data_IF_588327016400
#
_entry.id   IF_588327016400
#
_cell.length_a   1.000
_cell.length_b   1.000
_cell.length_c   1.000
_cell.angle_alpha   90.00
_cell.angle_beta   90.00
_cell.angle_gamma   90.00
#
_symmetry.space_group_name_H-M   'P 1'
#
loop_
_entity.id
_entity.type
_entity.pdbx_description
1 polymer ?
#
# COMPACT_ATOMS: atom_id res chain seq x y z
N UNK A 1 -11.50 4.83 18.76
CA UNK A 1 -10.12 4.81 18.40
C UNK A 1 -9.38 3.28 18.31
N UNK A 2 -9.14 2.81 19.17
CA UNK A 2 -8.33 1.38 19.23
C UNK A 2 -8.84 0.52 18.22
N UNK A 3 -10.31 0.52 18.48
CA UNK A 3 -11.21 -0.83 17.50
C UNK A 3 -10.85 -0.53 16.27
N UNK A 4 -10.75 0.68 15.36
CA UNK A 4 -10.60 1.18 14.01
C UNK A 4 -9.20 0.45 13.30
N UNK A 5 -8.10 0.84 14.78
CA UNK A 5 -6.66 0.76 14.39
C UNK A 5 -6.29 -0.95 14.28
N UNK A 6 -7.42 -1.79 15.38
CA UNK A 6 -7.50 -3.07 15.40
C UNK A 6 -7.84 -3.77 14.02
N UNK A 7 -9.06 -3.32 13.77
CA UNK A 7 -9.65 -3.95 12.53
C UNK A 7 -8.52 -3.79 11.13
N UNK A 8 -7.91 -2.96 10.74
CA UNK A 8 -7.79 -2.41 10.07
C UNK A 8 -6.05 -3.37 9.83
N UNK A 9 -5.85 -3.43 11.29
CA UNK A 9 -4.67 -4.57 11.36
C UNK A 9 -5.02 -5.72 10.91
N UNK A 10 -5.87 -6.70 11.25
CA UNK A 10 -6.41 -7.75 11.36
C UNK A 10 -6.35 -8.12 9.32
N UNK A 11 -7.46 -7.17 8.85
CA UNK A 11 -7.08 -6.97 7.45
C UNK A 11 -5.93 -6.50 6.59
N UNK A 12 -4.87 -5.91 7.38
CA UNK A 12 -3.64 -6.22 6.55
C UNK A 12 -2.77 -7.37 6.72
N UNK A 13 -3.22 -8.00 7.80
CA UNK A 13 -2.36 -9.78 8.47
C UNK A 13 -2.80 -10.16 7.03
N UNK A 14 -4.29 -10.58 7.41
CA UNK A 14 -5.16 -11.39 6.52
C UNK A 14 -4.40 -11.41 4.93
N UNK A 15 -4.64 -9.96 4.56
CA UNK A 15 -4.76 -9.94 3.06
C UNK A 15 -3.43 -10.25 2.69
N UNK A 16 -2.02 -9.76 3.93
CA UNK A 16 -0.50 -10.45 3.56
C UNK A 16 -0.23 -11.67 4.04
N UNK A 17 -1.34 -12.36 4.52
CA UNK A 17 -0.82 -14.12 4.67
C UNK A 17 -1.59 -14.60 2.77
N UNK A 18 -2.70 -13.67 2.62
CA UNK A 18 -3.07 -14.48 1.15
C UNK A 18 -1.92 -14.03 0.06
N UNK A 19 -1.51 -12.99 0.07
CA UNK A 19 -0.64 -12.82 -1.02
C UNK A 19 0.95 -13.04 -1.16
N UNK A 20 1.19 -13.32 0.44
CA UNK A 20 2.57 -13.66 0.48
C UNK A 20 3.24 -15.38 -0.30
N UNK A 21 3.64 -14.93 -1.17
CA UNK A 21 3.92 -16.43 -2.16
C UNK A 21 5.39 -16.40 -2.28
N UNK A 22 5.58 -17.61 -3.00
CA UNK A 22 6.94 -16.94 -4.05
C UNK A 22 6.85 -15.96 -5.02
N UNK A 23 7.79 -15.81 -5.56
CA UNK A 23 8.02 -14.22 -6.44
C UNK A 23 7.50 -13.02 -6.02
N UNK A 24 6.81 -12.74 -4.57
CA UNK A 24 6.41 -11.80 -4.08
C UNK A 24 7.81 -11.43 -3.27
N UNK A 25 8.19 -9.69 -3.24
CA UNK A 25 9.42 -9.55 -2.76
C UNK A 25 8.63 -8.01 -1.32
N UNK A 26 7.78 -7.35 -1.86
CA UNK A 26 7.01 -6.47 -0.97
C UNK A 26 5.73 -6.37 -1.00
N UNK A 27 4.85 -5.82 0.71
CA UNK A 27 3.41 -5.75 0.20
C UNK A 27 3.42 -4.69 1.04
N UNK A 28 2.64 -3.39 0.90
CA UNK A 28 2.25 -1.97 0.90
C UNK A 28 0.72 -1.97 0.98
N UNK A 29 0.36 -1.62 2.14
CA UNK A 29 -0.90 -1.00 2.26
C UNK A 29 -0.74 0.29 1.99
N UNK A 30 -1.86 1.47 1.21
CA UNK A 30 -1.85 2.43 1.60
C UNK A 30 -3.22 3.07 1.70
N UNK A 31 -3.52 4.43 1.16
CA UNK A 31 -5.09 4.98 0.96
C UNK A 31 -5.80 5.09 2.16
N UNK A 32 -6.83 5.13 1.66
CA UNK A 32 -7.89 5.65 3.23
C UNK A 32 -8.05 4.82 4.25
N UNK A 33 -7.71 3.49 4.40
CA UNK A 33 -7.78 3.13 5.54
C UNK A 33 -6.24 2.87 6.26
N UNK A 34 -5.37 3.37 5.80
CA UNK A 34 -3.78 3.38 6.21
C UNK A 34 -3.93 5.00 6.71
N UNK A 35 -4.62 6.07 5.87
CA UNK A 35 -4.97 6.86 6.45
C UNK A 35 -6.02 7.37 7.90
N UNK A 36 -6.80 6.62 8.01
CA UNK A 36 -7.84 6.61 9.05
C UNK A 36 -8.81 7.14 8.47
N UNK A 37 -8.65 7.60 6.94
CA UNK A 37 -10.45 8.51 6.61
C UNK A 37 -10.84 7.56 5.79
N UNK A 38 -10.97 6.13 6.26
CA UNK A 38 -11.74 5.04 5.01
C UNK A 38 -13.31 5.66 5.52
N UNK A 39 -14.46 4.99 4.87
CA UNK A 39 -15.77 4.64 4.78
C UNK A 39 -15.97 3.36 5.03
N UNK A 40 -17.19 2.94 5.66
CA UNK A 40 -17.86 1.27 5.28
C UNK A 40 -17.53 0.64 4.19
N UNK A 41 -17.85 1.35 2.78
CA UNK A 41 -17.79 0.48 1.19
C UNK A 41 -16.34 0.99 0.77
N UNK A 42 -15.18 1.45 1.70
CA UNK A 42 -14.00 1.42 0.87
C UNK A 42 -13.41 0.38 1.10
N UNK A 43 -12.51 -0.05 -0.13
CA UNK A 43 -11.17 -0.44 -0.44
C UNK A 43 -10.37 -0.78 0.59
N UNK A 44 -9.15 -1.98 0.15
CA UNK A 44 -8.39 -2.02 0.49
C UNK A 44 -6.93 -1.51 -0.47
N UNK A 45 -6.65 -0.79 -0.59
CA UNK A 45 -5.56 -0.63 -1.97
C UNK A 45 -4.23 -1.19 -0.99
N UNK A 46 -3.54 -2.41 -1.74
CA UNK A 46 -1.65 -2.52 -1.82
C UNK A 46 -1.14 -2.70 -2.90
N UNK A 47 0.03 -1.84 -2.30
CA UNK A 47 0.85 -2.08 -3.65
C UNK A 47 1.97 -3.39 -3.66
N UNK A 48 2.00 -4.70 -3.96
CA UNK A 48 2.79 -5.40 -4.75
C UNK A 48 3.73 -5.46 -5.18
N UNK A 49 5.29 -5.63 -4.31
CA UNK A 49 6.24 -5.92 -5.19
C UNK A 49 6.47 -6.95 -5.69
N UNK A 50 7.03 -7.76 -6.94
CA UNK A 50 7.44 -8.67 -7.28
C UNK A 50 8.81 -8.91 -8.15
N UNK A 51 9.19 -10.15 -7.80
CA UNK A 51 10.44 -10.51 -8.97
C UNK A 51 9.52 -9.59 -10.29
N UNK A 52 10.69 -9.67 -11.17
CA UNK A 52 10.56 -9.64 -12.36
C UNK A 52 9.87 -11.13 -13.31
N UNK A 53 10.24 -12.01 -13.05
CA UNK A 53 9.73 -13.55 -13.66
C UNK A 53 8.52 -13.58 -12.75
N UNK A 54 7.65 -13.22 -12.10
CA UNK A 54 7.17 -12.75 -11.31
C UNK A 54 5.84 -12.02 -11.81
N UNK A 55 6.05 -11.36 -12.78
CA UNK A 55 4.92 -9.76 -12.82
C UNK A 55 3.72 -10.39 -13.49
N UNK A 56 3.02 -11.29 -14.21
CA UNK A 56 2.23 -12.26 -14.47
C UNK A 56 1.62 -13.49 -12.98
N UNK A 57 2.12 -12.69 -11.68
CA UNK A 57 1.40 -13.62 -11.06
C UNK A 57 0.14 -13.21 -11.05
N UNK A 58 -1.01 -14.24 -11.13
CA UNK A 58 -2.45 -14.28 -10.93
C UNK A 58 -2.79 -13.97 -9.21
N UNK A 59 -3.45 -13.15 -9.13
CA UNK A 59 -3.83 -12.64 -7.45
C UNK A 59 -5.51 -12.92 -7.26
N UNK A 60 -6.39 -13.16 -8.24
CA UNK A 60 -7.39 -13.36 -8.51
C UNK A 60 -8.09 -14.41 -7.13
N UNK A 61 -7.43 -15.06 -7.05
CA UNK A 61 -7.78 -16.05 -5.65
C UNK A 61 -7.54 -15.24 -4.80
N UNK A 62 -6.79 -14.92 -4.45
CA UNK A 62 -6.45 -14.30 -2.97
C UNK A 62 -7.23 -12.82 -2.72
N UNK A 63 -7.68 -12.35 -3.63
CA UNK A 63 -8.39 -11.05 -4.09
C UNK A 63 -10.14 -11.50 -3.66
N UNK A 64 -10.68 -12.71 -4.53
CA UNK A 64 -11.89 -13.25 -4.11
C UNK A 64 -12.19 -14.17 -2.70
N UNK A 65 -11.00 -14.79 -2.09
CA UNK A 65 -11.01 -15.10 -0.52
C UNK A 65 -10.88 -14.19 0.42
N UNK A 66 -10.19 -12.90 -0.13
CA UNK A 66 -10.15 -11.47 0.75
C UNK A 66 -12.01 -11.42 0.51
N UNK A 67 -12.34 -10.98 -0.58
CA UNK A 67 -13.68 -10.51 -0.25
C UNK A 67 -14.82 -11.25 0.41
N UNK A 68 -14.49 -12.44 -0.15
CA UNK A 68 -15.62 -13.62 0.80
C UNK A 68 -15.29 -13.91 1.95
N UNK A 69 -14.00 -13.64 2.39
CA UNK A 69 -13.90 -13.48 4.11
C UNK A 69 -14.17 -12.21 4.87
N UNK A 70 -13.86 -10.98 4.38
CA UNK A 70 -13.90 -9.67 4.82
C UNK A 70 -15.45 -8.83 4.39
N UNK A 71 -15.99 -9.09 3.46
CA UNK A 71 -16.56 -7.91 2.51
C UNK A 71 -15.87 -7.32 1.99
N UNK A 72 -14.71 -6.94 1.93
CA UNK A 72 -14.25 -5.83 1.35
C UNK A 72 -13.33 -5.98 0.04
N UNK A 73 -13.35 -5.26 -0.79
CA UNK A 73 -12.47 -5.66 -1.53
C UNK A 73 -11.05 -5.13 -1.79
N UNK A 74 -10.09 -5.71 -2.14
CA UNK A 74 -9.24 -5.80 -2.02
C UNK A 74 -8.19 -5.11 -3.54
N UNK A 75 -7.51 -4.02 -3.46
CA UNK A 75 -7.45 -3.93 -4.51
C UNK A 75 -5.77 -3.61 -4.88
N UNK A 76 -5.31 -3.92 -5.69
CA UNK A 76 -4.02 -4.67 -5.78
C UNK A 76 -3.04 -3.99 -7.32
N UNK A 77 -2.39 -3.03 -6.80
CA UNK A 77 -1.05 -2.60 -8.19
C UNK A 77 -0.02 -3.43 -7.97
N UNK A 78 0.22 -3.87 -8.65
CA UNK A 78 1.48 -5.10 -8.82
C UNK A 78 2.54 -4.23 -9.70
N UNK A 79 3.96 -4.07 -9.50
CA UNK A 79 5.13 -3.87 -9.50
C UNK A 79 5.95 -4.44 -9.73
N UNK A 80 7.31 -4.92 -10.64
CA UNK A 80 8.30 -5.20 -10.36
C UNK A 80 9.06 -4.20 -9.85
N UNK A 81 10.40 -4.89 -8.89
CA UNK A 81 11.21 -3.67 -8.64
C UNK A 81 11.46 -2.41 -9.57
N UNK A 82 12.04 -2.75 -10.99
CA UNK A 82 12.40 -1.91 -11.59
C UNK A 82 10.87 -1.02 -11.75
N UNK A 83 10.03 -1.48 -11.87
CA UNK A 83 8.94 -0.46 -12.44
C UNK A 83 8.30 0.21 -10.91
N UNK A 84 8.42 -0.15 -9.96
CA UNK A 84 8.86 0.51 -8.68
C UNK A 84 9.57 1.66 -8.49
N UNK A 85 10.44 1.49 -8.88
CA UNK A 85 11.92 2.85 -8.93
C UNK A 85 11.64 3.34 -10.11
N UNK A 86 10.49 3.55 -10.99
CA UNK A 86 10.49 4.22 -11.85
C UNK A 86 9.28 5.32 -11.89
N UNK A 87 8.46 4.13 -11.11
CA UNK A 87 7.27 5.18 -10.44
C UNK A 87 7.54 6.01 -8.78
N UNK A 88 9.16 5.98 -8.55
CA UNK A 88 8.99 6.88 -7.40
C UNK A 88 9.57 8.39 -8.14
N UNK A 89 8.33 8.98 -8.94
CA UNK A 89 8.68 10.12 -9.46
C UNK A 89 6.70 10.56 -8.86
N UNK A 90 6.78 12.10 -9.01
CA UNK A 90 5.50 12.69 -9.13
C UNK A 90 4.58 12.57 -10.11
N UNK A 91 3.02 12.84 -10.25
CA UNK A 91 2.31 12.11 -11.50
C UNK A 91 2.13 10.20 -11.02
N UNK A 92 2.52 9.67 -10.26
CA UNK A 92 1.70 8.55 -10.22
C UNK A 92 1.53 8.05 -8.91
N UNK A 93 1.10 6.76 -8.87
CA UNK A 93 -0.10 5.87 -7.86
C UNK A 93 0.88 5.79 -6.32
N UNK A 94 2.80 6.11 -6.74
CA UNK A 94 3.20 6.39 -5.30
C UNK A 94 2.95 7.76 -4.74
N UNK A 95 2.34 8.48 -5.16
CA UNK A 95 1.77 9.76 -4.77
C UNK A 95 0.62 9.72 -3.44
N UNK A 96 0.01 8.89 -3.88
CA UNK A 96 -1.32 8.14 -2.76
C UNK A 96 -0.37 7.91 -1.54
N UNK A 97 0.67 6.75 -1.81
CA UNK A 97 1.63 5.76 -1.04
C UNK A 97 2.71 6.31 -0.46
N UNK A 98 2.85 7.98 -0.55
CA UNK A 98 3.71 8.96 0.21
C UNK A 98 2.80 9.83 1.14
N UNK A 99 1.73 9.82 0.87
CA UNK A 99 0.90 10.59 2.47
C UNK A 99 0.65 9.26 3.31
N UNK A 100 0.71 8.20 3.47
CA UNK A 100 0.38 7.27 4.17
C UNK A 100 0.51 5.75 3.64
N UNK A 101 1.32 4.78 4.35
CA UNK A 101 1.81 3.75 4.01
C UNK A 101 1.42 2.61 5.05
N UNK A 102 1.89 1.17 4.88
CA UNK A 102 2.11 0.19 5.91
C UNK A 102 2.82 -0.87 4.76
N UNK A 103 4.04 -0.46 5.30
CA UNK A 103 4.92 -1.90 4.93
C UNK A 103 4.87 -3.23 5.69
N UNK A 104 4.62 -4.72 5.14
CA UNK A 104 4.10 -5.89 5.93
C UNK A 104 4.43 -6.78 5.58
N UNK A 105 5.27 -6.60 4.81
CA UNK A 105 6.29 -8.15 3.89
C UNK A 105 7.54 -6.97 3.16
N UNK A 106 8.69 -7.64 3.39
CA UNK A 106 9.74 -6.63 2.84
C UNK A 106 10.86 -7.32 2.87
N UNK A 107 11.18 -8.03 1.18
CA UNK A 107 12.73 -8.56 1.05
C UNK A 107 13.59 -7.66 0.72
N UNK A 108 12.93 -6.39 0.76
CA UNK A 108 13.69 -5.63 -0.50
C UNK A 108 13.75 -4.26 -0.08
N UNK A 109 13.84 -3.88 1.26
CA UNK A 109 13.40 -2.86 1.83
C UNK A 109 13.08 -1.84 1.54
N UNK A 110 12.19 -1.90 0.42
CA UNK A 110 10.72 -0.99 0.62
C UNK A 110 10.56 0.27 1.10
N UNK A 111 10.24 0.03 2.84
CA UNK A 111 10.45 1.12 3.59
C UNK A 111 11.12 2.17 3.65
N UNK A 112 12.32 2.04 3.55
CA UNK A 112 13.45 2.79 3.16
C UNK A 112 13.37 3.56 2.34
N UNK A 113 13.25 2.99 0.91
CA UNK A 113 12.84 3.47 -0.18
C UNK A 113 11.74 4.79 -0.08
N UNK A 114 10.42 4.01 0.54
CA UNK A 114 9.17 5.21 0.54
C UNK A 114 9.80 5.92 1.13
N UNK A 115 10.12 6.11 2.27
CA UNK A 115 10.62 7.23 3.26
C UNK A 115 11.57 8.17 3.11
N UNK A 116 12.68 7.62 2.16
CA UNK A 116 13.33 8.40 1.33
C UNK A 116 12.79 9.10 0.29
N UNK A 117 11.92 8.96 -0.48
CA UNK A 117 11.26 9.87 -1.63
C UNK A 117 10.60 10.79 -0.88
N UNK A 118 9.49 9.82 -0.30
CA UNK A 118 8.67 10.61 0.75
C UNK A 118 9.07 12.19 0.97
N UNK A 119 10.39 12.27 1.38
CA UNK A 119 11.40 13.23 2.12
C UNK A 119 11.73 14.11 1.04
N UNK A 120 11.94 13.70 0.19
CA UNK A 120 12.51 14.05 -1.43
C UNK A 120 11.47 15.01 -1.77
N UNK A 121 10.32 14.36 -2.12
CA UNK A 121 9.47 15.14 -3.07
C UNK A 121 8.50 16.06 -1.91
N UNK A 122 8.56 16.02 -0.72
CA UNK A 122 7.85 17.26 0.18
C UNK A 122 8.25 18.52 -0.07
N UNK A 123 9.21 18.39 -0.48
CA UNK A 123 9.99 19.92 -0.82
C UNK A 123 9.15 20.87 -1.94
N UNK A 124 8.28 20.02 -2.83
CA UNK A 124 8.01 20.40 -4.19
C UNK A 124 6.47 21.31 -3.59
N UNK A 125 5.99 20.86 -2.36
CA UNK A 125 4.64 21.17 -1.37
C UNK A 125 3.39 20.44 -2.93
N UNK A 126 3.53 19.53 -3.16
CA UNK A 126 2.77 19.19 -4.14
C UNK A 126 1.33 18.25 -3.39
N UNK A 127 0.13 19.01 -3.44
CA UNK A 127 -1.03 18.84 -3.40
C UNK A 127 -2.18 18.07 -4.08
N UNK A 128 -2.18 16.50 -3.40
CA UNK A 128 -3.12 15.68 -3.91
C UNK A 128 -4.70 16.14 -3.44
N UNK A 129 -5.54 15.78 -4.70
CA UNK A 129 -6.76 16.32 -3.65
C UNK A 129 -7.61 14.98 -4.12
N UNK A 130 -8.42 14.34 -3.17
CA UNK A 130 -8.55 13.15 -3.20
C UNK A 130 -10.09 13.45 -2.49
N UNK A 131 -11.22 12.25 -2.84
CA UNK A 131 -12.61 12.59 -2.58
C UNK A 131 -12.73 12.31 -0.87
N UNK A 132 -11.77 12.49 -0.16
CA UNK A 132 -11.58 12.29 1.43
C UNK A 132 -10.91 13.47 2.25
N UNK A 133 -10.20 14.32 1.10
CA UNK A 133 -9.57 15.63 1.54
C UNK A 133 -8.16 16.21 0.75
N UNK A 134 -7.60 17.54 1.10
CA UNK A 134 -6.13 17.61 0.62
C UNK A 134 -5.02 17.16 1.18
N UNK A 135 -4.33 16.66 0.79
CA UNK A 135 -3.18 15.70 1.01
C UNK A 135 -1.49 16.63 0.16
N UNK A 136 -0.60 17.06 1.32
CA UNK A 136 0.70 17.20 1.06
C UNK A 136 1.58 16.45 1.08
N UNK A 137 1.36 15.89 -0.59
CA UNK A 137 2.63 14.67 -0.93
C UNK A 137 4.11 14.88 -0.69
N UNK A 138 3.79 13.70 0.25
CA UNK A 138 5.39 13.01 0.94
C UNK A 138 5.30 14.02 2.88
N UNK A 139 4.68 14.94 2.91
CA UNK A 139 3.78 15.13 4.13
C UNK A 139 3.33 13.60 4.92
N UNK A 140 4.29 12.54 5.33
CA UNK A 140 3.45 11.27 5.76
C UNK A 140 2.80 11.05 6.41
N UNK A 141 1.23 11.22 6.77
CA UNK A 141 0.22 11.11 8.43
C UNK A 141 0.83 10.01 8.91
N UNK A 142 1.00 8.92 8.40
CA UNK A 142 1.27 7.62 9.15
C UNK A 142 1.90 6.64 8.09
N UNK A 143 3.03 5.65 8.94
CA UNK A 143 3.80 5.17 8.19
C UNK A 143 4.10 4.06 9.15
N UNK A 144 4.30 2.58 8.69
CA UNK A 144 4.21 1.63 9.48
C UNK A 144 5.04 0.55 8.69
N UNK A 145 5.85 -0.09 9.56
CA UNK A 145 6.69 -1.32 9.34
C UNK A 145 6.33 -2.48 9.91
N UNK A 146 5.32 -3.54 9.81
CA UNK A 146 5.52 -4.66 10.67
C UNK A 146 5.66 -5.75 9.49
N UNK A 147 5.86 -6.85 10.32
CA UNK A 147 6.33 -8.34 9.49
C UNK A 147 5.43 -9.34 10.41
N UNK A 148 4.71 -10.09 9.15
CA UNK A 148 3.56 -10.98 9.29
C UNK A 148 3.87 -12.70 9.31
#
# INVERSE_FOLDING_TARGET
>A
MQRIILENMELFRKATFLLRRNGVLAIVFFGSRVIGKYKKDSDLDVLIIVKDEAKELNFSDARLRFVKDTNIYLDTVIMTKKEFKNNLTLGTVLMGVSIAFCVTYDEINVYEELEKWSNEIRKYGAVLELPYGKFIVGRTIRKCKISF
#
